data_IF_138708903922
#
_entry.id   IF_138708903922
#
_cell.length_a   1.000
_cell.length_b   1.000
_cell.length_c   1.000
_cell.angle_alpha   90.00
_cell.angle_beta   90.00
_cell.angle_gamma   90.00
#
_symmetry.space_group_name_H-M   'P 1'
#
loop_
_entity.id
_entity.type
_entity.pdbx_description
1 polymer ?
#
# COMPACT_ATOMS: atom_id res chain seq x y z
N UNK A 1 -22.57 -8.03 -22.85
CA UNK A 1 -22.11 -7.49 -21.74
C UNK A 1 -22.73 -5.75 -22.14
N UNK A 2 -23.38 -5.46 -20.68
CA UNK A 2 -24.04 -4.14 -21.10
C UNK A 2 -23.02 -2.64 -20.90
N UNK A 3 -23.50 -1.80 -21.12
CA UNK A 3 -22.48 -0.57 -21.42
C UNK A 3 -22.15 -0.10 -20.22
N UNK A 4 -23.20 -0.41 -18.78
CA UNK A 4 -22.81 -0.38 -17.14
C UNK A 4 -21.67 -0.86 -17.13
N UNK A 5 -21.28 -2.36 -17.33
CA UNK A 5 -20.73 -3.48 -17.01
C UNK A 5 -19.21 -2.98 -17.27
N UNK A 6 -19.42 -2.72 -19.03
CA UNK A 6 -18.20 -2.46 -19.23
C UNK A 6 -17.62 -1.34 -18.37
N UNK A 7 -18.15 -0.19 -18.25
CA UNK A 7 -17.83 1.27 -17.56
C UNK A 7 -17.53 1.19 -16.17
N UNK A 8 -17.89 0.03 -15.58
CA UNK A 8 -17.54 -0.38 -14.00
C UNK A 8 -15.42 -1.32 -14.11
N UNK A 9 -15.90 -1.88 -15.33
CA UNK A 9 -14.78 -2.57 -15.50
C UNK A 9 -13.60 -1.64 -15.66
N UNK A 10 -14.01 -0.60 -16.52
CA UNK A 10 -12.71 0.31 -16.48
C UNK A 10 -12.95 1.06 -15.74
N UNK A 11 -13.59 1.45 -15.26
CA UNK A 11 -13.67 2.35 -13.87
C UNK A 11 -12.60 1.54 -12.63
N UNK A 12 -12.91 0.18 -12.36
CA UNK A 12 -11.88 -0.60 -11.84
C UNK A 12 -10.68 -0.79 -12.21
N UNK A 13 -10.13 -0.88 -13.67
CA UNK A 13 -8.55 0.06 -13.67
C UNK A 13 -8.20 1.04 -13.80
N UNK A 14 -9.38 1.89 -14.27
CA UNK A 14 -8.62 3.23 -13.83
C UNK A 14 -8.67 3.69 -12.11
N UNK A 15 -9.18 2.80 -11.15
CA UNK A 15 -8.78 2.82 -9.46
C UNK A 15 -7.66 1.78 -9.33
N UNK A 16 -7.71 0.94 -9.61
CA UNK A 16 -6.04 0.02 -10.02
C UNK A 16 -5.47 0.64 -9.80
N UNK A 17 -5.30 1.52 -11.23
CA UNK A 17 -4.12 2.65 -11.95
C UNK A 17 -4.07 3.35 -10.78
N UNK A 18 -4.82 4.32 -10.04
CA UNK A 18 -4.80 5.50 -9.36
C UNK A 18 -4.56 4.89 -7.94
N UNK A 19 -4.34 3.85 -7.64
CA UNK A 19 -3.89 3.33 -6.20
C UNK A 19 -2.94 2.64 -5.98
N UNK A 20 -2.40 2.79 -7.36
CA UNK A 20 -0.67 2.45 -7.19
C UNK A 20 -0.12 3.23 -7.19
N UNK A 21 -0.57 4.73 -7.35
CA UNK A 21 0.20 5.47 -7.22
C UNK A 21 0.27 6.57 -5.88
N UNK A 22 -0.40 6.33 -5.00
CA UNK A 22 -0.50 6.38 -3.75
C UNK A 22 0.63 6.00 -3.17
N UNK A 23 0.83 7.05 -1.69
CA UNK A 23 2.23 7.79 -1.36
C UNK A 23 2.84 6.33 -0.57
N UNK A 24 2.15 5.24 -0.15
CA UNK A 24 2.75 4.01 0.47
C UNK A 24 3.68 3.46 -1.01
N UNK A 25 3.04 3.19 -2.39
CA UNK A 25 3.93 2.22 -3.09
C UNK A 25 4.90 3.34 -3.90
N UNK A 26 4.78 4.30 -4.38
CA UNK A 26 5.61 5.46 -4.41
C UNK A 26 7.10 4.96 -3.51
N UNK A 27 6.77 5.46 -2.16
CA UNK A 27 8.01 5.10 -0.96
C UNK A 27 8.21 3.64 -1.69
N UNK A 28 7.44 2.71 -1.59
CA UNK A 28 8.04 1.02 -1.35
C UNK A 28 8.89 0.95 -2.68
N UNK A 29 8.07 1.36 -4.27
CA UNK A 29 9.20 0.97 -5.30
C UNK A 29 10.15 1.84 -5.13
N UNK A 30 10.10 2.80 -4.74
CA UNK A 30 11.25 4.20 -5.08
C UNK A 30 12.61 3.90 -4.04
N UNK A 31 11.71 3.29 -2.65
CA UNK A 31 12.92 2.21 -1.90
C UNK A 31 13.77 1.37 -2.48
N UNK A 32 12.71 0.33 -2.97
CA UNK A 32 13.44 -1.01 -3.95
C UNK A 32 14.44 -0.43 -4.85
N UNK A 33 13.75 0.39 -5.76
CA UNK A 33 14.60 0.64 -6.77
C UNK A 33 16.14 1.52 -6.44
N UNK A 34 15.74 2.49 -5.05
CA UNK A 34 16.50 3.41 -4.86
C UNK A 34 17.79 2.97 -4.17
N UNK A 35 17.65 1.95 -3.11
CA UNK A 35 18.56 0.97 -2.18
C UNK A 35 19.68 0.00 -3.32
N UNK A 36 19.08 -0.04 -4.20
CA UNK A 36 20.04 -1.16 -4.73
C UNK A 36 21.09 -0.53 -6.12
N UNK A 37 22.23 -0.89 -5.94
CA UNK A 37 23.28 -0.05 -6.59
C UNK A 37 23.25 -0.52 -8.07
N UNK A 38 23.04 -1.94 -8.78
CA UNK A 38 22.36 -2.27 -9.44
C UNK A 38 20.81 -2.02 -10.42
N UNK A 39 20.56 -1.01 -10.89
CA UNK A 39 19.31 -0.44 -11.49
C UNK A 39 18.17 -1.91 -12.02
N UNK A 40 18.92 -3.09 -12.63
CA UNK A 40 18.42 -4.14 -13.18
C UNK A 40 17.82 -4.83 -11.68
N UNK A 41 18.68 -4.71 -11.13
CA UNK A 41 18.03 -5.30 -9.90
C UNK A 41 17.02 -4.89 -9.24
N UNK A 42 17.37 -3.35 -9.22
CA UNK A 42 16.33 -2.62 -8.26
C UNK A 42 14.83 -2.66 -9.54
N UNK A 43 14.54 -2.97 -10.17
CA UNK A 43 13.37 -3.02 -11.03
C UNK A 43 13.16 -4.58 -10.82
N UNK A 44 14.01 -5.48 -10.92
CA UNK A 44 14.00 -6.88 -10.49
C UNK A 44 12.49 -7.03 -9.08
N UNK A 45 13.24 -6.18 -8.11
CA UNK A 45 13.18 -6.19 -6.76
C UNK A 45 11.33 -5.19 -6.97
N UNK A 46 11.17 -4.21 -7.88
CA UNK A 46 9.93 -3.70 -7.81
C UNK A 46 9.03 -4.55 -8.70
N UNK A 47 9.28 -5.51 -9.41
CA UNK A 47 8.44 -6.70 -10.15
C UNK A 47 7.88 -7.58 -8.94
N UNK A 48 8.70 -7.71 -8.56
CA UNK A 48 8.26 -9.17 -7.29
C UNK A 48 7.35 -8.46 -6.31
N UNK A 49 8.11 -7.22 -5.86
CA UNK A 49 7.44 -6.03 -5.20
C UNK A 49 5.82 -6.23 -5.71
N UNK A 50 5.60 -5.59 -6.96
CA UNK A 50 4.00 -5.58 -7.60
C UNK A 50 3.50 -6.93 -7.72
N UNK A 51 3.93 -8.27 -8.24
CA UNK A 51 3.79 -9.71 -8.79
C UNK A 51 2.93 -10.11 -7.03
N UNK A 52 3.60 -9.84 -5.62
CA UNK A 52 2.48 -10.18 -4.57
C UNK A 52 1.96 -9.62 -3.84
N UNK A 53 1.85 -8.29 -4.04
CA UNK A 53 0.38 -7.55 -4.39
C UNK A 53 -0.45 -7.55 -4.92
N UNK A 54 -0.61 -7.79 -6.55
CA UNK A 54 -1.24 -8.15 -7.19
C UNK A 54 -1.80 -9.78 -7.06
N UNK A 55 -1.18 -10.15 -6.22
CA UNK A 55 -1.23 -12.03 -5.99
C UNK A 55 -2.74 -12.21 -5.31
N UNK A 56 -2.27 -10.93 -4.12
CA UNK A 56 -3.30 -11.12 -2.54
C UNK A 56 -4.39 -10.44 -3.20
N UNK A 57 -4.47 -9.46 -4.19
CA UNK A 57 -5.87 -8.38 -4.86
C UNK A 57 -6.30 -9.54 -5.51
N UNK A 58 -5.83 -10.38 -6.44
CA UNK A 58 -6.73 -11.14 -7.35
C UNK A 58 -7.38 -12.50 -6.52
N UNK A 59 -6.47 -12.88 -5.26
CA UNK A 59 -7.01 -13.72 -4.27
C UNK A 59 -8.10 -13.35 -3.77
N UNK A 60 -8.35 -12.43 -2.93
CA UNK A 60 -8.86 -11.19 -2.21
C UNK A 60 -10.58 -11.00 -3.33
N UNK A 61 -9.92 -10.29 -4.17
CA UNK A 61 -11.36 -9.91 -4.99
C UNK A 61 -12.11 -11.26 -5.76
N UNK A 62 -10.84 -12.43 -6.00
CA UNK A 62 -11.76 -13.41 -6.50
C UNK A 62 -12.63 -14.20 -5.50
N UNK A 63 -12.03 -14.48 -3.99
CA UNK A 63 -12.68 -14.68 -3.25
C UNK A 63 -14.18 -13.99 -3.03
N UNK A 64 -14.34 -12.85 -2.92
CA UNK A 64 -15.15 -11.93 -2.92
C UNK A 64 -16.56 -12.30 -3.83
N UNK A 65 -15.85 -12.18 -5.31
CA UNK A 65 -16.54 -12.51 -6.27
C UNK A 65 -17.31 -14.29 -6.35
N UNK A 66 -16.76 -15.09 -5.40
CA UNK A 66 -16.86 -16.46 -5.76
C UNK A 66 -18.10 -16.45 -4.58
N UNK A 67 -17.66 -15.82 -3.35
CA UNK A 67 -18.92 -16.31 -1.98
C UNK A 67 -19.81 -14.44 -2.18
N UNK A 68 -19.62 -14.39 -3.54
CA UNK A 68 -21.39 -12.86 -3.40
C UNK A 68 -21.40 -12.32 -2.36
N UNK A 69 -20.13 -12.28 -1.26
CA UNK A 69 -20.26 -11.54 -0.05
C UNK A 69 -21.59 -10.68 -0.06
N UNK A 70 -22.30 -10.92 0.66
CA UNK A 70 -23.40 -10.00 1.59
C UNK A 70 -22.37 -9.48 2.68
N UNK A 71 -21.14 -8.91 2.71
CA UNK A 71 -20.66 -8.79 3.78
C UNK A 71 -21.41 -8.41 4.80
N UNK A 72 -21.45 -9.06 6.63
CA UNK A 72 -22.64 -8.52 7.73
C UNK A 72 -22.28 -6.79 7.73
N UNK A 73 -23.13 -6.26 7.90
CA UNK A 73 -22.78 -4.52 8.50
C UNK A 73 -21.52 -4.38 9.75
N UNK A 74 -21.80 -5.74 10.14
CA UNK A 74 -20.24 -5.68 11.35
C UNK A 74 -19.06 -5.49 10.86
N UNK A 75 -18.79 -6.43 9.65
CA UNK A 75 -17.32 -6.19 8.95
C UNK A 75 -17.08 -5.14 8.67
N UNK A 76 -17.94 -3.98 8.19
CA UNK A 76 -17.83 -3.07 7.46
C UNK A 76 -17.26 -2.08 8.54
N UNK A 77 -18.35 -2.06 9.24
CA UNK A 77 -17.80 -0.84 10.94
C UNK A 77 -16.32 -1.17 11.30
N UNK A 78 -16.33 -2.41 11.44
CA UNK A 78 -14.67 -3.07 11.95
C UNK A 78 -13.74 -2.61 11.24
N UNK A 79 -13.80 -3.10 9.62
CA UNK A 79 -12.80 -2.46 8.81
C UNK A 79 -12.94 -1.20 8.33
N UNK A 80 -13.85 -0.55 8.95
CA UNK A 80 -13.65 1.19 8.96
C UNK A 80 -12.54 1.64 10.04
N UNK A 81 -13.46 0.94 11.72
CA UNK A 81 -12.45 1.06 12.26
C UNK A 81 -11.00 1.35 12.16
N UNK A 82 -10.84 0.18 11.52
CA UNK A 82 -9.14 -0.47 11.66
C UNK A 82 -9.00 -0.05 10.48
N UNK A 83 -9.05 -0.02 9.03
CA UNK A 83 -8.60 1.22 8.31
C UNK A 83 -8.05 2.72 9.07
N UNK A 84 -9.02 3.53 9.57
CA UNK A 84 -8.99 4.50 10.73
C UNK A 84 -8.15 4.64 11.53
N UNK A 85 -7.78 3.83 12.17
CA UNK A 85 -6.73 3.47 13.24
C UNK A 85 -5.29 3.80 12.60
N UNK A 86 -5.04 2.56 11.56
CA UNK A 86 -3.89 2.30 10.69
C UNK A 86 -4.01 3.34 10.22
N UNK A 87 -5.02 4.64 9.47
CA UNK A 87 -4.44 5.33 9.06
C UNK A 87 -3.88 6.69 9.78
N UNK A 88 -4.34 6.75 11.27
CA UNK A 88 -3.90 7.60 12.29
C UNK A 88 -2.85 7.33 12.92
N UNK A 89 -2.19 5.77 12.91
CA UNK A 89 -0.70 5.39 13.03
C UNK A 89 0.11 5.65 12.52
N UNK A 90 -0.03 5.60 11.05
CA UNK A 90 0.94 5.75 10.18
C UNK A 90 0.94 7.30 9.66
N UNK A 91 0.00 8.55 10.38
CA UNK A 91 0.19 9.54 10.04
C UNK A 91 0.91 10.33 11.15
N UNK A 92 0.77 10.17 12.70
CA UNK A 92 1.59 10.01 13.70
C UNK A 92 3.17 9.68 13.36
N UNK A 93 3.20 8.16 12.95
CA UNK A 93 4.38 7.59 12.64
C UNK A 93 5.26 8.71 11.82
N UNK A 94 4.45 9.02 10.69
CA UNK A 94 5.50 9.87 9.74
C UNK A 94 5.65 11.19 9.70
N UNK A 95 4.94 12.15 10.75
CA UNK A 95 5.11 12.82 11.18
C UNK A 95 6.46 13.40 12.85
N UNK A 96 5.88 12.07 13.18
CA UNK A 96 7.30 12.15 13.87
C UNK A 96 8.37 11.60 13.24
N UNK A 97 8.49 10.98 12.28
CA UNK A 97 9.63 10.47 11.76
C UNK A 97 10.32 12.02 10.98
N UNK A 98 9.40 12.93 10.66
CA UNK A 98 9.55 14.04 9.80
C UNK A 98 10.47 14.74 11.21
N UNK A 99 9.54 14.70 12.29
CA UNK A 99 10.20 15.75 13.39
C UNK A 99 11.62 15.43 13.67
N UNK A 100 11.84 14.17 13.78
CA UNK A 100 12.94 13.39 14.43
C UNK A 100 14.57 13.69 13.71
N UNK A 101 13.73 13.68 12.17
CA UNK A 101 14.59 13.44 11.33
C UNK A 101 15.51 14.91 10.76
N UNK A 102 14.42 16.47 10.82
CA UNK A 102 14.66 17.26 10.64
C UNK A 102 15.93 18.03 9.84
N UNK A 103 16.62 17.20 10.95
CA UNK A 103 18.20 17.72 10.74
C UNK A 103 18.96 16.24 9.86
N UNK A 104 18.65 15.56 9.09
CA UNK A 104 19.47 14.46 8.36
C UNK A 104 19.09 15.01 7.01
N UNK A 105 20.15 15.40 6.24
CA UNK A 105 20.67 15.83 4.68
C UNK A 105 20.22 14.50 4.07
N UNK A 106 20.13 13.28 4.05
CA UNK A 106 19.65 12.16 2.99
C UNK A 106 18.27 11.68 3.43
N UNK A 107 17.14 11.88 3.03
CA UNK A 107 15.86 11.46 3.54
C UNK A 107 15.75 10.08 2.27
N UNK A 108 16.00 9.07 3.09
CA UNK A 108 15.95 7.65 2.41
C UNK A 108 14.20 7.87 2.79
N UNK A 109 13.77 7.32 1.55
CA UNK A 109 11.88 7.24 0.74
C UNK A 109 11.61 5.56 1.94
N UNK A 110 11.05 4.83 2.73
CA UNK A 110 10.87 3.86 3.50
C UNK A 110 9.74 3.67 3.47
N UNK A 111 9.19 2.47 3.04
CA UNK A 111 7.32 2.11 3.33
C UNK A 111 7.09 2.16 4.30
N UNK A 112 5.89 2.50 4.72
CA UNK A 112 4.81 2.46 6.11
C UNK A 112 5.32 0.68 6.11
N UNK A 113 5.18 -0.32 5.76
CA UNK A 113 5.29 -1.63 5.85
C UNK A 113 6.46 -2.20 6.15
N UNK A 114 7.89 -1.62 5.37
CA UNK A 114 9.34 -2.02 5.93
C UNK A 114 9.53 -1.17 7.69
N UNK A 115 8.84 -0.57 7.69
CA UNK A 115 9.05 -0.09 9.07
C UNK A 115 8.38 -0.62 10.28
N UNK A 116 7.03 -1.16 9.40
CA UNK A 116 5.93 -1.86 10.57
C UNK A 116 6.86 -3.38 9.99
N UNK A 117 7.78 -3.91 9.42
CA UNK A 117 8.08 -5.25 9.68
C UNK A 117 9.35 -5.21 10.50
N UNK A 118 9.91 -4.08 10.16
CA UNK A 118 11.44 -4.08 10.94
C UNK A 118 11.43 -3.69 12.41
N UNK A 119 10.18 -2.51 12.81
CA UNK A 119 9.32 -2.65 14.14
C UNK A 119 9.02 -4.30 14.67
N UNK A 120 8.09 -4.73 14.19
CA UNK A 120 7.91 -5.68 14.71
C UNK A 120 8.80 -7.06 14.56
N UNK A 121 9.48 -7.20 13.57
CA UNK A 121 11.32 -7.87 13.88
C UNK A 121 11.71 -7.86 14.80
N UNK A 122 11.88 -6.10 15.48
CA UNK A 122 12.89 -6.02 16.71
C UNK A 122 12.43 -5.52 17.78
N UNK A 123 10.87 -5.77 17.83
CA UNK A 123 10.26 -6.44 18.80
C UNK A 123 10.07 -7.48 19.50
N UNK A 124 10.00 -8.91 18.06
CA UNK A 124 9.91 -10.24 18.19
C UNK A 124 11.54 -10.32 19.22
N UNK A 125 12.38 -10.21 18.25
CA UNK A 125 13.59 -10.03 18.53
C UNK A 125 13.79 -10.22 20.15
N UNK A 126 13.29 -8.83 20.38
CA UNK A 126 13.41 -7.86 22.12
C UNK A 126 12.89 -9.08 22.90
N UNK A 127 11.90 -9.17 22.24
CA UNK A 127 10.98 -11.04 23.21
C UNK A 127 11.29 -12.08 23.25
N UNK A 128 11.77 -12.48 22.44
CA UNK A 128 12.92 -13.16 22.26
C UNK A 128 14.04 -13.62 22.72
N UNK A 129 15.21 -12.05 22.49
CA UNK A 129 16.12 -11.90 23.26
C UNK A 129 16.27 -11.84 24.82
N UNK A 130 15.23 -11.91 25.44
CA UNK A 130 14.65 -11.78 26.59
C UNK A 130 14.97 -13.42 27.16
N UNK A 131 14.70 -13.77 26.15
CA UNK A 131 14.68 -15.32 27.06
C UNK A 131 15.90 -16.29 26.36
N UNK A 132 16.46 -15.75 25.36
CA UNK A 132 17.43 -16.37 24.99
C UNK A 132 19.30 -16.00 25.03
N UNK A 133 18.97 -14.93 25.39
CA UNK A 133 20.17 -13.87 25.63
C UNK A 133 21.25 -13.25 24.79
N UNK A 134 20.77 -13.66 23.26
CA UNK A 134 21.15 -12.71 22.44
C UNK A 134 20.59 -11.41 21.56
N UNK A 135 21.49 -10.34 21.89
CA UNK A 135 20.93 -9.04 21.67
C UNK A 135 21.60 -8.60 20.43
N UNK A 136 20.71 -8.77 19.43
CA UNK A 136 21.11 -8.37 18.26
C UNK A 136 19.81 -7.26 17.87
N UNK A 137 20.18 -5.97 18.16
CA UNK A 137 19.34 -4.88 17.63
C UNK A 137 19.70 -5.24 16.18
N UNK A 138 18.35 -5.04 15.25
CA UNK A 138 18.27 -4.78 13.95
C UNK A 138 18.74 -3.40 13.28
N UNK A 139 19.76 -3.27 12.73
CA UNK A 139 20.58 -1.72 12.76
C UNK A 139 19.40 -1.45 11.54
N UNK A 140 18.41 -0.30 11.51
CA UNK A 140 17.76 0.00 10.48
C UNK A 140 18.88 1.00 8.98
N UNK A 141 19.53 0.82 9.45
CA UNK A 141 20.84 2.01 8.25
C UNK A 141 21.54 0.64 7.17
N UNK A 142 21.26 -0.58 7.81
CA UNK A 142 21.34 -1.98 6.98
C UNK A 142 20.79 -1.59 5.67
N UNK A 143 21.49 -1.50 4.85
CA UNK A 143 20.69 -2.30 2.96
C UNK A 143 20.64 -3.27 3.11
N UNK A 144 19.30 -4.00 3.73
CA UNK A 144 18.73 -5.10 3.42
C UNK A 144 19.40 -5.52 1.94
N UNK A 145 19.70 -6.37 2.06
CA UNK A 145 19.45 -7.10 0.51
C UNK A 145 18.83 -7.77 0.20
N UNK A 146 17.59 -6.92 -0.04
CA UNK A 146 16.13 -7.68 -0.26
C UNK A 146 16.22 -8.97 -1.37
N UNK A 147 15.71 -9.57 -1.02
CA UNK A 147 16.07 -10.81 -1.65
C UNK A 147 14.83 -10.56 -2.84
N UNK A 148 14.44 -11.44 -3.92
CA UNK A 148 13.41 -11.33 -4.68
C UNK A 148 12.24 -11.71 -3.90
N UNK A 149 12.32 -13.13 -2.94
CA UNK A 149 11.60 -13.08 -1.92
C UNK A 149 10.78 -12.92 -0.73
N UNK A 150 11.57 -11.70 -0.33
CA UNK A 150 11.53 -11.32 0.49
C UNK A 150 11.15 -9.72 -0.14
N UNK A 151 11.01 -9.43 -1.59
CA UNK A 151 10.37 -8.03 -2.07
C UNK A 151 8.66 -8.53 -2.58
N UNK A 152 9.12 -10.11 -2.54
CA UNK A 152 7.29 -10.72 -2.74
C UNK A 152 6.51 -10.38 -1.63
N UNK A 153 7.34 -11.24 -0.55
CA UNK A 153 6.50 -11.04 0.77
C UNK A 153 6.23 -9.43 1.31
N UNK A 154 6.94 -8.54 1.00
CA UNK A 154 6.85 -7.41 1.54
C UNK A 154 5.24 -6.76 0.36
N UNK A 155 5.41 -7.24 -0.73
CA UNK A 155 4.28 -7.15 -1.67
C UNK A 155 3.13 -7.60 -1.35
N UNK A 156 3.00 -9.21 -0.76
CA UNK A 156 2.26 -9.73 -0.20
C UNK A 156 1.40 -8.78 1.09
N UNK A 157 2.32 -8.54 2.09
CA UNK A 157 2.05 -8.09 3.43
C UNK A 157 1.16 -6.50 2.89
N UNK A 158 1.68 -5.92 2.19
CA UNK A 158 1.39 -4.77 1.76
C UNK A 158 -0.01 -4.91 1.13
N UNK A 159 -0.21 -5.88 -0.02
CA UNK A 159 -1.65 -6.13 -0.83
C UNK A 159 -2.80 -6.54 0.52
N UNK A 160 -2.22 -6.95 1.53
CA UNK A 160 -3.18 -7.39 2.54
C UNK A 160 -3.80 -6.21 3.47
N UNK A 161 -3.24 -5.05 3.29
CA UNK A 161 -3.81 -3.96 3.79
C UNK A 161 -5.06 -3.89 3.50
N UNK A 162 -5.72 -2.97 4.93
CA UNK A 162 -7.53 -2.83 4.29
C UNK A 162 -7.68 -2.33 3.37
N UNK A 163 -7.34 -1.34 3.21
CA UNK A 163 -7.77 0.01 1.85
C UNK A 163 -8.38 -0.96 0.24
N UNK A 164 -7.29 -1.69 0.32
CA UNK A 164 -7.13 -2.02 -1.21
C UNK A 164 -8.47 -3.46 -1.93
N UNK A 165 -8.45 -4.25 -0.55
CA UNK A 165 -8.96 -5.01 -1.06
C UNK A 165 -10.69 -4.47 -1.15
N UNK A 166 -10.86 -3.25 0.02
CA UNK A 166 -12.61 -2.97 0.43
C UNK A 166 -12.76 -2.08 -0.99
N UNK A 167 -11.93 -1.27 -1.50
CA UNK A 167 -12.10 -0.64 -2.79
C UNK A 167 -12.72 -1.68 -4.06
N UNK A 168 -11.66 -3.15 -4.04
CA UNK A 168 -12.30 -3.58 -4.97
C UNK A 168 -13.31 -4.42 -4.77
N UNK A 169 -13.64 -4.83 -3.85
CA UNK A 169 -14.84 -5.04 -3.06
C UNK A 169 -15.94 -4.74 -3.67
N UNK A 170 -16.31 -3.42 -3.69
CA UNK A 170 -17.36 -2.41 -4.03
C UNK A 170 -17.51 -2.96 -5.09
N UNK A 171 -16.44 -2.29 -6.48
CA UNK A 171 -16.49 -2.90 -7.96
C UNK A 171 -16.88 -4.04 -8.54
N UNK A 172 -15.70 -5.43 -7.30
CA UNK A 172 -16.46 -7.01 -8.08
C UNK A 172 -17.52 -7.68 -7.37
N UNK A 173 -18.06 -6.59 -6.64
CA UNK A 173 -19.58 -6.64 -6.11
C UNK A 173 -20.62 -6.76 -6.75
N UNK A 174 -20.47 -5.34 -7.54
CA UNK A 174 -21.74 -4.53 -8.01
C UNK A 174 -21.60 -5.21 -9.72
N UNK A 175 -20.40 -5.44 -10.25
CA UNK A 175 -20.16 -6.22 -11.33
C UNK A 175 -20.53 -7.68 -11.35
N UNK A 176 -20.58 -8.20 -10.17
CA UNK A 176 -20.61 -9.38 -10.01
C UNK A 176 -22.39 -10.29 -9.52
N UNK A 177 -22.87 -9.16 -9.09
CA UNK A 177 -24.48 -9.30 -9.56
C UNK A 177 -25.14 -9.96 -10.79
N UNK A 178 -24.85 -9.18 -11.92
CA UNK A 178 -25.30 -9.98 -13.12
C UNK A 178 -24.68 -11.58 -13.30
N UNK A 179 -23.15 -11.43 -13.23
CA UNK A 179 -22.59 -12.86 -13.41
C UNK A 179 -21.23 -12.32 -12.97
N UNK A 180 -20.99 -13.81 -12.31
CA UNK A 180 -19.52 -14.15 -11.27
C UNK A 180 -18.41 -13.60 -13.01
N UNK A 181 -18.20 -13.87 -14.03
CA UNK A 181 -17.62 -13.56 -14.62
C UNK A 181 -17.05 -12.13 -15.10
N UNK A 182 -18.33 -11.44 -14.74
CA UNK A 182 -18.06 -10.10 -15.15
C UNK A 182 -17.03 -9.34 -13.62
N UNK A 183 -17.54 -10.15 -12.69
CA UNK A 183 -17.16 -9.70 -11.00
C UNK A 183 -15.50 -10.16 -11.58
N UNK A 184 -15.15 -11.08 -11.72
CA UNK A 184 -13.90 -11.65 -12.04
C UNK A 184 -12.92 -10.64 -13.16
N UNK A 185 -13.65 -10.32 -14.05
CA UNK A 185 -13.27 -9.30 -14.68
C UNK A 185 -12.81 -8.08 -14.44
N UNK A 186 -13.74 -7.98 -13.75
CA UNK A 186 -13.57 -6.48 -12.55
C UNK A 186 -12.23 -6.49 -12.10
N UNK A 187 -12.51 -7.81 -11.19
CA UNK A 187 -10.62 -7.79 -10.27
C UNK A 187 -9.47 -7.69 -11.43
N UNK A 188 -9.54 -8.79 -12.73
CA UNK A 188 -8.08 -8.56 -13.00
C UNK A 188 -8.00 -7.35 -13.66
N UNK A 189 -9.40 -6.49 -14.10
CA UNK A 189 -9.32 -4.91 -14.77
C UNK A 189 -8.16 -4.07 -13.32
N UNK A 190 -9.02 -3.90 -12.50
CA UNK A 190 -8.41 -3.34 -11.24
C UNK A 190 -6.65 -3.80 -10.90
N UNK A 191 -6.39 -4.90 -10.90
CA UNK A 191 -4.82 -5.79 -10.98
C UNK A 191 -4.16 -5.64 -11.78
N UNK A 192 -4.82 -5.38 -13.16
CA UNK A 192 -3.82 -4.86 -14.56
C UNK A 192 -3.72 -2.97 -14.22
N UNK A 193 -4.85 -2.53 -13.91
CA UNK A 193 -4.41 -0.98 -13.52
C UNK A 193 -3.34 -0.80 -12.43
N UNK A 194 -3.27 -1.40 -11.34
CA UNK A 194 -2.54 -1.45 -10.36
C UNK A 194 -0.99 -1.50 -10.64
N UNK A 195 -0.84 -3.27 -11.38
CA UNK A 195 0.35 -3.48 -12.08
C UNK A 195 1.00 -2.49 -12.94
N UNK A 196 0.45 -1.66 -13.96
CA UNK A 196 0.85 -1.18 -15.17
C UNK A 196 1.18 0.50 -14.42
N UNK A 197 0.40 0.79 -12.91
CA UNK A 197 1.10 1.92 -12.25
C UNK A 197 2.28 2.08 -11.26
N UNK A 198 2.41 0.45 -11.39
CA UNK A 198 3.27 -0.14 -10.59
C UNK A 198 4.65 -0.06 -11.40
N UNK A 199 4.54 -0.18 -12.49
CA UNK A 199 5.71 -0.88 -13.17
C UNK A 199 6.20 0.59 -13.96
N UNK A 200 5.08 1.61 -14.17
CA UNK A 200 5.28 3.11 -14.41
C UNK A 200 6.18 3.90 -13.09
N UNK A 201 5.87 3.27 -11.91
CA UNK A 201 6.74 4.02 -11.51
C UNK A 201 8.14 3.86 -10.70
N UNK A 202 8.67 2.26 -11.28
CA UNK A 202 9.41 1.87 -11.37
C UNK A 202 10.20 2.38 -12.02
N UNK A 203 9.71 2.37 -13.39
CA UNK A 203 10.57 2.69 -14.58
C UNK A 203 10.88 4.43 -14.36
N UNK A 204 9.71 5.51 -13.95
CA UNK A 204 10.17 6.70 -13.64
C UNK A 204 10.97 7.04 -12.07
N UNK A 205 11.07 6.00 -11.31
CA UNK A 205 12.44 6.13 -10.63
C UNK A 205 13.24 6.12 -11.00
N UNK A 206 14.02 4.81 -11.98
CA UNK A 206 15.44 5.00 -12.89
C UNK A 206 15.68 6.65 -13.62
N UNK A 207 14.62 6.74 -14.15
CA UNK A 207 14.65 8.02 -15.04
C UNK A 207 15.04 9.24 -14.66
N UNK A 208 15.22 8.92 -13.06
CA UNK A 208 15.74 9.70 -12.49
C UNK A 208 14.83 10.94 -11.45
N UNK A 209 13.52 10.52 -10.74
CA UNK A 209 12.49 10.63 -9.77
C UNK A 209 13.01 11.18 -8.74
N UNK A 210 14.61 10.24 -8.72
CA UNK A 210 15.41 10.63 -7.45
C UNK A 210 15.96 12.43 -7.35
N UNK A 211 15.34 13.04 -8.28
CA UNK A 211 16.15 14.62 -8.58
C UNK A 211 14.69 15.43 -8.05
N UNK A 212 13.46 14.95 -8.09
CA UNK A 212 12.36 15.98 -7.85
C UNK A 212 12.41 15.28 -6.25
N UNK A 213 12.55 14.27 -5.95
CA UNK A 213 12.22 13.64 -4.40
C UNK A 213 13.47 14.44 -3.54
N UNK A 214 14.87 14.42 -4.18
CA UNK A 214 15.83 14.82 -3.39
C UNK A 214 15.37 16.07 -2.52
N UNK A 215 14.82 16.96 -3.25
CA UNK A 215 13.98 18.39 -2.70
C UNK A 215 13.14 18.01 -1.84
N UNK A 216 13.97 18.14 -0.90
CA UNK A 216 13.85 18.26 0.77
C UNK A 216 12.35 18.97 1.37
N UNK A 217 11.74 19.96 0.89
CA UNK A 217 10.92 21.04 1.16
C UNK A 217 9.45 20.67 -0.12
N UNK A 218 9.80 19.62 -1.06
CA UNK A 218 8.43 19.16 -1.91
C UNK A 218 8.44 18.41 -1.01
N UNK A 219 9.12 17.34 -0.49
CA UNK A 219 9.07 15.79 0.06
C UNK A 219 8.40 15.93 1.59
N UNK A 220 8.67 16.85 2.49
CA UNK A 220 8.04 17.54 3.78
C UNK A 220 7.00 18.01 3.61
N UNK A 221 6.46 18.70 2.05
CA UNK A 221 5.19 19.03 1.93
C UNK A 221 4.43 18.45 1.67
N UNK A 222 4.47 17.42 0.91
CA UNK A 222 3.64 16.45 0.64
C UNK A 222 3.20 15.56 1.73
N UNK A 223 4.82 15.20 2.41
CA UNK A 223 4.28 13.81 3.35
C UNK A 223 3.44 14.48 4.43
N UNK A 224 3.76 16.10 5.09
CA UNK A 224 3.02 16.79 5.84
C UNK A 224 1.50 16.71 5.13
N UNK A 225 1.21 17.14 4.26
CA UNK A 225 -0.09 17.16 3.40
C UNK A 225 -0.66 15.61 3.68
N UNK A 226 -0.56 14.71 3.09
CA UNK A 226 -0.84 13.40 2.98
C UNK A 226 -0.91 12.80 4.82
N UNK A 227 -0.08 13.33 5.56
CA UNK A 227 -0.26 13.03 7.16
C UNK A 227 -1.50 13.95 7.71
N UNK A 228 -1.26 15.01 7.22
CA UNK A 228 -2.68 15.50 7.68
C UNK A 228 -3.96 15.22 7.53
N UNK A 229 -4.17 15.06 6.26
CA UNK A 229 -5.55 14.04 5.06
C UNK A 229 -5.46 12.84 6.05
N UNK A 230 -4.57 12.00 6.02
CA UNK A 230 -4.56 10.66 6.88
C UNK A 230 -5.04 10.88 7.98
N UNK A 231 -4.85 12.14 9.07
CA UNK A 231 -5.67 12.37 10.69
C UNK A 231 -6.66 13.03 10.74
N UNK A 232 -7.11 13.15 9.51
CA UNK A 232 -8.45 13.92 9.38
C UNK A 232 -9.98 11.80 8.48
N UNK A 233 -9.25 12.24 7.80
CA UNK A 233 -9.58 10.46 7.08
C UNK A 233 -9.73 9.70 8.82
N UNK A 234 -8.96 9.19 8.91
CA UNK A 234 -8.83 8.45 10.08
C UNK A 234 -9.40 8.13 11.07
N UNK A 235 -9.78 9.49 11.60
CA UNK A 235 -10.38 10.23 12.95
C UNK A 235 -12.11 9.89 12.04
N UNK A 236 -12.45 10.61 11.29
CA UNK A 236 -14.03 10.54 10.83
C UNK A 236 -14.40 8.98 10.46
N UNK A 237 -13.33 8.29 10.01
CA UNK A 237 -13.83 6.85 10.02
C UNK A 237 -13.66 5.72 11.65
N UNK A 238 -12.84 6.32 12.53
CA UNK A 238 -13.04 5.97 14.08
C UNK A 238 -14.53 6.17 14.73
N UNK A 239 -14.61 7.65 14.30
CA UNK A 239 -15.65 8.24 14.62
C UNK A 239 -17.12 7.56 14.04
N UNK A 240 -17.06 6.81 12.97
CA UNK A 240 -18.26 6.30 12.33
C UNK A 240 -19.06 7.54 11.77
N UNK A 241 -18.41 8.60 11.69
CA UNK A 241 -18.79 9.64 10.48
C UNK A 241 -18.42 9.67 9.04
N UNK A 242 -17.88 8.52 8.48
CA UNK A 242 -17.32 8.65 7.28
C UNK A 242 -18.69 8.90 6.18
N UNK A 243 -19.66 9.02 6.65
CA UNK A 243 -20.87 9.13 5.60
C UNK A 243 -20.51 10.99 5.58
N UNK A 244 -20.09 11.96 6.23
CA UNK A 244 -19.53 13.18 6.15
C UNK A 244 -18.39 13.54 5.02
N UNK A 245 -17.52 12.67 4.40
CA UNK A 245 -17.02 12.68 3.42
C UNK A 245 -17.75 12.93 2.09
N UNK A 246 -17.49 13.56 1.29
CA UNK A 246 -17.72 13.48 -0.04
C UNK A 246 -17.93 12.21 -0.73
N UNK A 247 -18.99 11.59 -0.95
CA UNK A 247 -19.01 10.33 -1.96
C UNK A 247 -17.82 10.50 -2.90
N UNK A 248 -16.88 10.43 -3.00
CA UNK A 248 -15.87 10.51 -4.35
C UNK A 248 -16.01 8.93 -4.53
N UNK A 249 -17.05 8.44 -5.16
CA UNK A 249 -17.32 7.87 -6.27
C UNK A 249 -15.65 6.90 -6.55
#
# INVERSE_FOLDING_TARGET
MSNEVIGLIFLALLFGFRHGIDWDHIAAITDLVGGERDKKKGLILSFWYAFGHEVVIVVLGGMAVLVGLSIPDWVDAVMERVVGLTLILLAIFMLSFLYRNRKQKEFIMVSRWRILFIGFYNVFARITGRFLGNHRMFDSTIRLDVSRTGAFAIGIAHGIGAETPTQLLLFATVAGIGSPYYGFLTVFAFATGLFVSHTLLALVSLMGFKRSLKNKWVFQGVAIATSVYSLGIGSLCILGKSSILPSIL
#
